data_IF_321901040033
#
_entry.id   IF_321901040033
#
_cell.length_a   1.000
_cell.length_b   1.000
_cell.length_c   1.000
_cell.angle_alpha   90.00
_cell.angle_beta   90.00
_cell.angle_gamma   90.00
#
_symmetry.space_group_name_H-M   'P 1'
#
loop_
_entity.id
_entity.type
_entity.pdbx_description
1 polymer ?
#
# COMPACT_ATOMS: atom_id res chain seq x y z
N UNK A 1 -1.09 -7.29 -6.12
CA UNK A 1 -1.73 -6.14 -6.35
C UNK A 1 -2.08 -6.18 -7.52
N UNK A 2 -3.44 -6.30 -8.19
CA UNK A 2 -3.51 -6.75 -9.78
C UNK A 2 -2.23 -7.02 -10.89
N UNK A 3 -1.69 -7.98 -10.28
CA UNK A 3 -0.60 -9.10 -11.10
C UNK A 3 -1.79 -9.53 -12.13
N UNK A 4 -2.50 -10.38 -11.91
CA UNK A 4 -3.26 -10.97 -12.89
C UNK A 4 -4.05 -9.98 -13.94
N UNK A 5 -4.53 -8.69 -13.79
CA UNK A 5 -4.81 -7.64 -14.69
C UNK A 5 -3.52 -7.02 -15.23
N UNK A 6 -2.71 -6.51 -14.76
CA UNK A 6 -1.20 -6.02 -15.85
C UNK A 6 -0.85 -7.27 -16.44
N UNK A 7 -0.53 -8.68 -15.94
CA UNK A 7 -0.36 -9.66 -17.14
C UNK A 7 -1.35 -9.51 -18.28
N UNK A 8 -2.07 -9.24 -18.15
CA UNK A 8 -3.35 -9.76 -19.51
C UNK A 8 -3.35 -8.26 -20.18
N UNK A 9 -3.32 -7.30 -19.14
CA UNK A 9 -3.36 -5.81 -20.41
C UNK A 9 -1.77 -5.83 -20.98
N UNK A 10 -1.08 -6.42 -20.63
CA UNK A 10 0.49 -5.84 -20.97
C UNK A 10 0.41 -7.25 -22.67
N UNK A 11 0.12 -8.41 -22.34
CA UNK A 11 0.27 -9.19 -23.13
C UNK A 11 -1.19 -8.60 -24.56
N UNK A 12 -2.29 -7.90 -24.07
CA UNK A 12 -3.54 -7.55 -25.05
C UNK A 12 -2.41 -6.42 -25.57
N UNK A 13 -1.84 -5.32 -25.09
CA UNK A 13 -0.90 -4.18 -25.89
C UNK A 13 0.54 -4.93 -26.38
N UNK A 14 0.52 -6.26 -26.48
CA UNK A 14 1.98 -6.66 -27.20
C UNK A 14 1.43 -7.21 -28.64
N UNK A 15 0.28 -7.81 -28.97
CA UNK A 15 -0.39 -7.52 -30.41
C UNK A 15 0.12 -6.10 -31.14
N UNK A 16 0.01 -5.01 -30.43
CA UNK A 16 0.01 -3.65 -31.10
C UNK A 16 1.62 -3.52 -31.45
N UNK A 17 2.24 -4.29 -31.18
CA UNK A 17 3.77 -4.03 -31.12
C UNK A 17 4.45 -4.07 -32.43
N UNK A 18 3.82 -5.02 -33.02
CA UNK A 18 4.40 -4.76 -34.61
C UNK A 18 3.31 -4.20 -35.52
N UNK A 19 2.54 -3.09 -35.34
CA UNK A 19 1.36 -2.69 -36.33
C UNK A 19 1.98 -1.03 -36.28
N UNK A 20 2.64 -0.60 -37.79
CA UNK A 20 2.75 0.63 -37.93
C UNK A 20 1.77 1.72 -38.04
N UNK A 21 0.65 1.44 -38.13
CA UNK A 21 -0.97 2.10 -37.78
C UNK A 21 -1.80 1.86 -36.75
N UNK A 22 -2.71 2.89 -35.96
CA UNK A 22 -4.14 2.11 -35.42
C UNK A 22 -4.79 2.26 -36.62
N UNK A 23 -5.43 1.07 -36.44
CA UNK A 23 -6.57 0.39 -37.41
C UNK A 23 -7.72 0.42 -36.14
N UNK A 24 -9.34 0.24 -36.95
CA UNK A 24 -10.46 -0.12 -36.03
C UNK A 24 -10.44 -1.73 -35.52
N UNK A 25 -10.00 -2.27 -36.48
CA UNK A 25 -9.37 -3.53 -36.69
C UNK A 25 -8.75 -4.14 -35.80
N UNK A 26 -7.42 -3.61 -35.11
CA UNK A 26 -6.76 -4.09 -34.43
C UNK A 26 -7.23 -2.91 -32.88
N UNK A 27 -7.11 -2.05 -33.19
CA UNK A 27 -8.50 -1.24 -31.97
C UNK A 27 -9.15 -2.10 -31.27
N UNK A 28 -10.31 -2.75 -31.65
CA UNK A 28 -11.19 -3.68 -31.77
C UNK A 28 -10.86 -4.87 -30.95
N UNK A 29 -10.05 -5.71 -31.66
CA UNK A 29 -9.11 -6.69 -31.37
C UNK A 29 -8.82 -6.77 -29.67
N UNK A 30 -7.72 -5.56 -28.89
CA UNK A 30 -7.34 -5.21 -28.20
C UNK A 30 -7.98 -4.76 -27.29
N UNK A 31 -8.89 -3.87 -27.78
CA UNK A 31 -9.90 -3.58 -26.59
C UNK A 31 -10.71 -4.83 -26.22
N UNK A 32 -11.07 -5.91 -26.66
CA UNK A 32 -11.83 -7.04 -26.39
C UNK A 32 -10.97 -7.62 -25.46
N UNK A 33 -10.10 -7.96 -25.43
CA UNK A 33 -8.94 -8.71 -24.36
C UNK A 33 -8.66 -7.82 -23.41
N UNK A 34 -9.18 -6.48 -23.47
CA UNK A 34 -9.10 -5.46 -22.12
C UNK A 34 -10.30 -5.54 -21.46
N UNK A 35 -11.31 -5.74 -22.19
CA UNK A 35 -12.74 -5.86 -21.82
C UNK A 35 -12.76 -7.13 -20.74
N UNK A 36 -12.02 -8.35 -21.40
CA UNK A 36 -12.20 -9.62 -20.90
C UNK A 36 -10.96 -9.92 -19.52
N UNK A 37 -9.96 -8.95 -19.56
CA UNK A 37 -9.00 -8.51 -18.68
C UNK A 37 -9.63 -8.23 -17.39
N UNK A 38 -10.32 -6.91 -17.59
CA UNK A 38 -11.46 -6.14 -16.91
C UNK A 38 -12.37 -7.02 -16.18
N UNK A 39 -13.08 -7.90 -17.32
CA UNK A 39 -14.28 -8.81 -16.33
C UNK A 39 -13.67 -9.77 -15.52
N UNK A 40 -12.22 -10.88 -16.09
CA UNK A 40 -11.60 -11.88 -14.98
C UNK A 40 -10.86 -11.28 -14.46
N UNK A 41 -11.01 -9.76 -13.72
CA UNK A 41 -10.43 -9.07 -12.85
C UNK A 41 -12.04 -8.66 -11.64
N UNK A 42 -12.95 -9.00 -12.08
CA UNK A 42 -13.97 -8.93 -11.46
C UNK A 42 -14.23 -7.29 -11.31
N UNK A 43 -14.05 -6.94 -12.26
CA UNK A 43 -14.50 -5.09 -12.74
C UNK A 43 -16.39 -5.23 -13.17
N UNK A 44 -17.30 -4.61 -13.09
CA UNK A 44 -18.68 -4.18 -13.32
C UNK A 44 -18.80 -4.61 -14.63
N UNK A 45 -19.41 -5.52 -15.72
CA UNK A 45 -19.60 -5.29 -16.75
C UNK A 45 -20.20 -3.75 -17.98
N UNK A 46 -20.98 -3.14 -16.87
CA UNK A 46 -21.35 -2.01 -17.46
C UNK A 46 -19.90 -0.68 -17.24
N UNK A 47 -19.42 -1.09 -16.29
CA UNK A 47 -18.36 -0.25 -15.89
C UNK A 47 -16.99 -0.50 -17.09
N UNK A 48 -16.77 -1.84 -17.32
CA UNK A 48 -16.11 -2.44 -18.60
C UNK A 48 -15.94 -1.71 -19.75
N UNK A 49 -17.50 -2.24 -20.05
CA UNK A 49 -17.66 -1.43 -21.08
C UNK A 49 -17.60 -0.35 -21.39
N UNK A 50 -18.27 0.53 -21.07
CA UNK A 50 -18.19 2.07 -20.73
C UNK A 50 -16.38 2.35 -21.00
N UNK A 51 -15.76 1.95 -20.34
CA UNK A 51 -14.11 1.92 -20.24
C UNK A 51 -13.93 1.99 -21.93
N UNK A 52 -14.05 0.74 -22.62
CA UNK A 52 -13.54 0.24 -23.07
C UNK A 52 -14.33 1.01 -24.47
N UNK A 53 -15.52 1.14 -24.52
CA UNK A 53 -15.93 2.00 -25.35
C UNK A 53 -15.24 3.50 -25.95
N UNK A 54 -14.83 4.29 -24.56
CA UNK A 54 -14.54 5.34 -24.18
C UNK A 54 -13.00 5.41 -24.70
N UNK A 55 -12.35 4.33 -24.60
CA UNK A 55 -11.04 4.35 -24.86
C UNK A 55 -10.92 3.98 -26.33
N UNK A 56 -11.92 2.79 -26.99
CA UNK A 56 -11.73 3.23 -28.33
C UNK A 56 -12.22 4.39 -29.05
N UNK A 57 -13.10 5.79 -28.58
CA UNK A 57 -13.80 6.87 -29.50
C UNK A 57 -11.90 7.71 -29.12
N UNK A 58 -11.44 7.55 -28.52
CA UNK A 58 -10.35 8.60 -27.84
C UNK A 58 -9.27 8.21 -28.66
N UNK A 59 -8.93 6.79 -28.94
CA UNK A 59 -7.76 6.09 -29.88
C UNK A 59 -8.38 6.24 -31.36
N UNK A 60 -9.25 6.19 -32.10
CA UNK A 60 -9.90 6.49 -33.00
C UNK A 60 -9.85 8.06 -33.55
N UNK A 61 -10.18 8.91 -32.59
CA UNK A 61 -9.73 10.03 -32.73
C UNK A 61 -9.00 11.11 -32.81
N UNK A 62 -7.58 10.36 -32.40
CA UNK A 62 -6.63 10.85 -32.78
C UNK A 62 -5.58 10.55 -33.97
N UNK A 63 -5.12 12.26 -34.32
CA UNK A 63 -4.51 11.88 -35.27
C UNK A 63 -2.92 10.95 -34.45
N UNK A 64 -2.62 10.28 -35.03
CA UNK A 64 -1.19 8.98 -34.61
C UNK A 64 0.20 10.28 -35.52
N UNK A 65 0.53 11.61 -34.40
CA UNK A 65 1.83 11.70 -34.57
C UNK A 65 2.95 10.91 -34.93
N UNK A 66 3.64 11.07 -35.98
CA UNK A 66 4.30 10.12 -36.73
C UNK A 66 5.65 10.28 -35.78
N UNK A 67 5.81 10.52 -34.82
CA UNK A 67 7.01 10.02 -34.11
C UNK A 67 6.48 9.44 -32.35
N UNK A 68 5.14 9.06 -32.71
CA UNK A 68 4.89 8.02 -31.30
C UNK A 68 4.26 6.67 -32.15
N UNK A 69 4.94 5.34 -31.70
CA UNK A 69 4.58 4.41 -32.07
C UNK A 69 2.79 4.28 -31.62
N UNK A 70 1.72 3.62 -32.20
CA UNK A 70 0.86 3.35 -32.00
C UNK A 70 0.22 2.28 -30.57
N UNK A 71 1.29 1.18 -29.80
CA UNK A 71 1.21 0.75 -29.00
C UNK A 71 1.37 1.76 -27.83
N UNK A 72 2.54 3.08 -27.90
CA UNK A 72 2.38 3.45 -26.74
C UNK A 72 1.30 4.66 -26.18
N UNK A 73 0.99 5.24 -27.81
CA UNK A 73 -0.38 6.05 -27.65
C UNK A 73 -1.48 5.39 -27.23
N UNK A 74 -1.87 4.17 -27.00
CA UNK A 74 -2.84 3.00 -26.52
C UNK A 74 -2.61 3.15 -25.31
N UNK A 75 -1.10 2.64 -24.80
CA UNK A 75 -1.02 2.77 -23.09
C UNK A 75 -1.41 3.78 -22.51
N UNK A 76 -1.08 5.03 -23.16
CA UNK A 76 -1.03 6.58 -22.69
C UNK A 76 -2.87 6.47 -22.33
N UNK A 77 -3.28 6.36 -23.47
CA UNK A 77 -4.70 6.52 -23.56
C UNK A 77 -5.73 5.47 -22.56
N UNK A 78 -4.97 4.52 -22.19
CA UNK A 78 -5.43 3.04 -21.41
C UNK A 78 -5.53 3.92 -19.97
N UNK A 79 -4.05 4.51 -19.44
CA UNK A 79 -3.35 5.03 -18.43
C UNK A 79 -4.25 6.06 -17.82
N UNK A 80 -4.69 6.99 -18.90
CA UNK A 80 -5.58 7.98 -18.38
C UNK A 80 -6.90 8.08 -18.35
N UNK A 81 -7.62 7.08 -19.19
CA UNK A 81 -8.86 6.57 -19.08
C UNK A 81 -9.09 5.66 -17.69
N UNK A 82 -8.45 4.95 -16.97
CA UNK A 82 -7.51 4.12 -16.07
C UNK A 82 -7.91 5.14 -15.03
N UNK A 83 -6.99 6.54 -14.84
CA UNK A 83 -7.05 7.41 -13.50
C UNK A 83 -8.43 8.44 -14.08
N UNK A 84 -8.86 8.34 -14.46
CA UNK A 84 -10.24 9.05 -14.46
C UNK A 84 -11.11 8.33 -14.14
N UNK A 85 -11.44 7.22 -14.77
CA UNK A 85 -12.24 6.10 -13.82
C UNK A 85 -12.06 6.29 -12.32
N UNK A 86 -11.21 5.90 -11.70
CA UNK A 86 -10.64 6.23 -10.51
C UNK A 86 -10.68 7.35 -9.56
N UNK A 87 -11.24 8.65 -10.35
CA UNK A 87 -11.57 9.67 -9.93
C UNK A 87 -10.19 10.63 -10.23
N UNK A 88 -9.16 10.60 -11.21
CA UNK A 88 -8.51 11.70 -11.34
C UNK A 88 -7.47 12.23 -10.74
N UNK A 89 -7.67 12.56 -9.58
CA UNK A 89 -6.32 13.16 -8.57
C UNK A 89 -7.04 12.56 -7.14
N UNK A 90 -6.15 12.54 -6.22
CA UNK A 90 -5.91 12.22 -4.33
C UNK A 90 -7.19 13.43 -4.10
N UNK A 91 -7.70 12.70 -3.47
CA UNK A 91 -8.86 13.67 -2.52
C UNK A 91 -8.44 13.53 -0.71
N UNK A 92 -8.51 14.32 -0.09
CA UNK A 92 -7.79 14.64 0.99
C UNK A 92 -9.06 14.52 1.62
N UNK A 93 -8.67 14.38 3.69
CA UNK A 93 -9.92 14.47 4.59
C UNK A 93 -9.56 16.06 5.03
N UNK A 94 -11.58 16.07 4.82
CA UNK A 94 -11.66 17.37 5.32
C UNK A 94 -11.54 17.53 6.71
N UNK A 95 -10.27 18.28 7.75
CA UNK A 95 -10.33 17.94 8.42
C UNK A 95 -9.88 19.70 9.35
N UNK A 96 -11.03 20.84 9.13
CA UNK A 96 -11.15 21.75 9.59
C UNK A 96 -12.14 22.01 10.67
N UNK A 97 -12.22 21.25 11.19
CA UNK A 97 -12.98 21.20 12.70
C UNK A 97 -12.06 21.19 13.44
N UNK A 98 -12.46 21.83 15.25
CA UNK A 98 -11.69 21.33 16.13
C UNK A 98 -12.48 20.75 17.24
N UNK A 99 -12.29 19.45 17.84
CA UNK A 99 -11.80 18.59 17.06
C UNK A 99 -12.33 18.26 15.85
N UNK A 100 -11.57 17.76 14.62
CA UNK A 100 -12.78 17.34 13.56
C UNK A 100 -13.01 15.82 13.30
N UNK A 101 -14.33 15.04 13.36
CA UNK A 101 -15.25 13.81 13.14
C UNK A 101 -14.92 13.41 12.19
N UNK A 102 -14.44 12.32 12.36
CA UNK A 102 -14.55 11.18 11.34
C UNK A 102 -15.18 9.97 11.57
N UNK A 103 -16.17 9.58 11.12
CA UNK A 103 -16.99 8.27 11.33
C UNK A 103 -16.67 7.30 10.38
N UNK A 104 -16.34 6.17 11.06
CA UNK A 104 -16.25 4.95 10.13
C UNK A 104 -17.33 4.10 10.50
N UNK A 105 -17.70 3.76 8.93
CA UNK A 105 -18.61 3.01 9.05
C UNK A 105 -18.35 1.56 8.01
N UNK A 106 -19.10 0.32 8.05
CA UNK A 106 -18.94 -0.78 6.81
C UNK A 106 -19.10 -2.01 7.82
N UNK A 107 -19.01 -3.03 7.24
CA UNK A 107 -19.67 -4.13 7.18
C UNK A 107 -18.86 -5.16 8.47
N UNK A 108 -19.14 -6.20 8.98
CA UNK A 108 -18.13 -6.73 10.00
C UNK A 108 -17.21 -7.00 9.21
N UNK A 109 -16.03 -7.34 9.80
CA UNK A 109 -14.42 -8.05 9.21
C UNK A 109 -13.79 -6.85 7.96
N UNK A 110 -14.50 -6.06 7.27
CA UNK A 110 -13.92 -5.18 6.54
C UNK A 110 -12.94 -4.38 7.20
N UNK A 111 -12.46 -4.51 8.00
CA UNK A 111 -10.71 -3.77 8.93
C UNK A 111 -11.01 -2.24 9.22
N UNK A 112 -12.26 -2.15 9.75
CA UNK A 112 -12.72 -0.99 10.29
C UNK A 112 -12.07 -0.62 11.18
N UNK A 113 -11.77 -1.69 12.53
CA UNK A 113 -11.35 -0.87 13.90
C UNK A 113 -9.60 -1.02 13.34
N UNK A 114 -9.31 -1.37 12.88
CA UNK A 114 -7.87 -1.96 12.61
C UNK A 114 -7.43 -0.16 11.59
N UNK A 115 -8.01 0.11 10.26
CA UNK A 115 -7.80 1.12 9.75
C UNK A 115 -7.85 2.29 10.57
N UNK A 116 -8.61 2.31 11.52
CA UNK A 116 -9.19 3.38 12.39
C UNK A 116 -7.88 3.93 13.38
N UNK A 117 -7.04 2.65 13.66
CA UNK A 117 -5.72 2.57 14.16
C UNK A 117 -4.82 3.12 13.41
N UNK A 118 -4.67 2.29 11.97
CA UNK A 118 -4.18 3.41 11.15
C UNK A 118 -3.74 4.49 10.42
N UNK A 119 -5.00 5.05 10.84
CA UNK A 119 -5.45 6.41 9.94
C UNK A 119 -5.08 7.37 11.28
N UNK A 120 -5.27 7.29 12.42
CA UNK A 120 -4.96 7.85 13.86
C UNK A 120 -3.47 7.93 13.67
N UNK A 121 -2.97 6.71 13.69
CA UNK A 121 -1.44 6.67 13.60
C UNK A 121 -0.81 7.77 12.29
N UNK A 122 -0.90 7.27 11.27
CA UNK A 122 -0.83 8.44 10.04
C UNK A 122 -1.07 9.81 10.56
N UNK A 123 -2.51 10.31 11.08
CA UNK A 123 -2.47 11.50 11.74
C UNK A 123 -1.17 12.35 12.70
N UNK A 124 -1.36 11.37 13.62
CA UNK A 124 -0.84 11.71 14.39
C UNK A 124 0.97 11.57 14.11
N UNK A 125 1.87 10.96 13.44
CA UNK A 125 3.26 10.62 13.23
C UNK A 125 2.98 11.72 11.74
N UNK A 126 2.18 11.97 10.64
CA UNK A 126 2.64 12.79 9.40
C UNK A 126 2.17 14.11 9.65
N UNK A 127 0.89 14.37 9.94
CA UNK A 127 0.25 15.40 10.36
C UNK A 127 0.18 16.33 11.77
N UNK A 128 0.80 15.37 12.37
CA UNK A 128 0.87 16.22 13.74
C UNK A 128 -0.08 16.63 14.42
N UNK A 129 -1.52 15.79 14.81
CA UNK A 129 -2.58 15.94 14.84
C UNK A 129 -2.12 14.96 16.31
N UNK A 130 -3.33 15.16 17.12
CA UNK A 130 -3.88 14.48 18.49
C UNK A 130 -5.00 13.55 18.27
N UNK A 131 -5.52 12.70 17.45
CA UNK A 131 -6.19 11.79 17.28
C UNK A 131 -6.48 11.28 18.55
N UNK A 132 -8.30 11.01 18.77
CA UNK A 132 -9.10 10.15 19.68
C UNK A 132 -10.34 8.96 19.00
N UNK A 133 -9.45 8.13 19.82
CA UNK A 133 -10.41 7.00 19.03
C UNK A 133 -11.38 6.45 19.86
N UNK A 134 -12.81 6.18 19.15
CA UNK A 134 -13.94 6.00 20.15
C UNK A 134 -14.48 5.11 19.82
N UNK A 135 -14.92 3.92 21.18
CA UNK A 135 -15.58 2.71 20.62
C UNK A 135 -17.14 2.93 21.08
N UNK A 136 -17.76 2.62 19.54
CA UNK A 136 -18.90 2.95 19.17
C UNK A 136 -19.19 1.30 19.03
N UNK A 137 -18.61 0.27 18.91
CA UNK A 137 -18.92 -1.61 18.83
C UNK A 137 -19.11 -1.78 20.04
N UNK A 138 -20.65 -1.49 20.68
CA UNK A 138 -20.94 -1.68 22.05
C UNK A 138 -21.44 -3.26 22.20
N UNK A 139 -22.05 -3.59 21.14
CA UNK A 139 -22.32 -5.29 21.30
C UNK A 139 -21.45 -6.02 21.17
N UNK A 140 -20.48 -6.18 20.92
CA UNK A 140 -19.25 -7.03 21.57
C UNK A 140 -18.32 -6.55 22.15
N UNK A 141 -17.97 -6.75 23.35
CA UNK A 141 -17.20 -6.98 24.28
C UNK A 141 -15.15 -6.81 23.54
N UNK A 142 -15.29 -7.97 23.01
CA UNK A 142 -13.83 -8.04 22.16
C UNK A 142 -13.66 -7.14 21.01
N UNK A 143 -14.15 -6.25 20.24
CA UNK A 143 -14.50 -5.69 19.63
C UNK A 143 -14.01 -4.21 20.61
N UNK A 144 -14.23 -3.54 21.76
CA UNK A 144 -13.53 -2.44 22.43
C UNK A 144 -12.23 -2.65 23.24
N UNK A 145 -12.23 -3.99 23.57
CA UNK A 145 -10.64 -4.50 23.85
C UNK A 145 -9.61 -4.18 22.32
N UNK A 146 -9.95 -4.44 21.39
CA UNK A 146 -9.15 -4.69 20.13
C UNK A 146 -9.24 -2.88 19.81
N UNK A 147 -9.93 -2.08 19.74
CA UNK A 147 -9.56 -0.93 19.44
C UNK A 147 -8.63 -0.29 20.59
N UNK A 148 -8.59 -0.78 22.02
CA UNK A 148 -7.88 -0.38 23.06
C UNK A 148 -6.38 -1.03 22.61
N UNK A 149 -6.67 -2.07 22.19
CA UNK A 149 -4.75 -2.78 22.05
C UNK A 149 -4.18 -2.15 20.40
N UNK A 150 -5.35 -1.68 20.06
CA UNK A 150 -5.11 -0.83 18.28
C UNK A 150 -4.29 0.35 19.21
N UNK A 151 -5.12 0.75 19.63
CA UNK A 151 -4.76 2.94 20.18
C UNK A 151 -3.39 2.42 20.90
N UNK A 152 -2.77 1.38 22.34
CA UNK A 152 -1.96 1.31 22.55
C UNK A 152 -0.97 1.34 22.07
N UNK A 153 -1.09 0.35 20.73
CA UNK A 153 0.12 -0.42 20.09
C UNK A 153 0.65 1.16 19.25
N UNK A 154 -0.20 2.13 18.59
CA UNK A 154 0.14 3.13 17.95
C UNK A 154 -0.11 4.49 19.09
N UNK A 155 0.01 4.07 20.39
CA UNK A 155 0.25 5.68 21.38
C UNK A 155 -0.87 6.56 21.16
N UNK A 156 -1.83 6.02 20.99
CA UNK A 156 -3.35 6.65 20.96
C UNK A 156 -4.27 6.39 21.82
N UNK A 157 -5.29 7.63 22.21
CA UNK A 157 -6.23 7.26 23.41
C UNK A 157 -7.41 6.91 22.78
N UNK A 158 -8.12 5.88 23.45
CA UNK A 158 -9.33 5.01 23.44
C UNK A 158 -10.30 5.72 24.35
N UNK A 159 -10.96 6.40 24.47
CA UNK A 159 -12.31 6.57 25.13
C UNK A 159 -13.65 5.45 24.62
N UNK A 160 -14.13 5.05 25.88
CA UNK A 160 -14.68 3.89 25.88
C UNK A 160 -15.78 4.02 27.44
N UNK A 161 -17.12 3.77 27.22
CA UNK A 161 -17.88 3.53 28.18
C UNK A 161 -18.41 2.69 28.80
N UNK A 162 -17.97 2.09 29.76
CA UNK A 162 -18.45 0.44 30.21
C UNK A 162 -19.94 0.71 30.71
N UNK A 163 -20.67 -0.51 30.36
CA UNK A 163 -21.75 -0.71 30.14
C UNK A 163 -23.28 0.57 29.36
N UNK A 164 -22.35 1.43 28.85
CA UNK A 164 -23.66 2.27 28.29
C UNK A 164 -23.15 1.73 26.64
N UNK A 165 -24.76 1.34 25.76
CA UNK A 165 -25.31 0.97 24.14
C UNK A 165 -25.87 2.11 24.29
N UNK A 166 -25.81 3.18 24.44
CA UNK A 166 -26.26 4.16 23.76
C UNK A 166 -25.20 5.24 22.85
N UNK A 167 -24.43 4.55 21.54
CA UNK A 167 -23.54 5.33 20.84
C UNK A 167 -24.04 6.48 20.38
N UNK A 168 -25.08 7.24 20.62
CA UNK A 168 -25.09 8.56 20.40
C UNK A 168 -24.54 9.58 21.61
N UNK A 169 -24.79 9.28 22.72
CA UNK A 169 -24.40 9.27 23.92
C UNK A 169 -22.68 9.23 23.79
N UNK A 170 -22.33 7.65 23.82
CA UNK A 170 -20.56 7.46 24.24
C UNK A 170 -20.13 9.16 23.07
N UNK A 171 -20.23 9.28 21.94
CA UNK A 171 -19.67 9.70 21.18
C UNK A 171 -19.77 11.20 21.67
N UNK A 172 -21.11 11.68 21.70
CA UNK A 172 -21.53 12.94 22.01
C UNK A 172 -20.16 13.44 23.70
N UNK A 173 -20.47 12.86 24.49
CA UNK A 173 -19.51 13.05 25.49
C UNK A 173 -17.84 12.83 24.98
N UNK A 174 -17.68 11.81 24.17
CA UNK A 174 -16.13 11.97 24.00
C UNK A 174 -15.87 13.17 23.22
N UNK A 175 -17.04 13.86 22.19
CA UNK A 175 -16.54 15.34 21.67
C UNK A 175 -16.37 16.31 22.51
N UNK A 176 -16.95 15.92 23.64
CA UNK A 176 -16.98 16.97 24.45
C UNK A 176 -15.38 17.07 25.17
N UNK A 177 -15.44 15.39 25.73
CA UNK A 177 -13.94 15.24 26.29
C UNK A 177 -12.65 15.78 25.34
N UNK A 178 -12.79 15.26 24.01
CA UNK A 178 -11.99 15.96 23.29
C UNK A 178 -11.91 17.54 23.16
N UNK A 179 -12.88 18.14 23.12
CA UNK A 179 -12.49 20.07 22.94
C UNK A 179 -12.00 20.10 24.29
N UNK A 180 -12.93 19.51 25.62
CA UNK A 180 -12.14 19.93 26.84
C UNK A 180 -10.83 19.48 26.56
N UNK A 181 -9.85 18.35 26.76
CA UNK A 181 -8.46 17.71 26.80
C UNK A 181 -7.63 18.38 25.02
N UNK A 182 -8.24 19.21 24.13
CA UNK A 182 -7.82 20.02 23.03
C UNK A 182 -7.13 18.64 22.00
N UNK A 183 -7.78 17.90 21.96
CA UNK A 183 -7.85 16.78 20.96
C UNK A 183 -8.16 17.26 19.62
N UNK A 184 -7.13 17.22 18.46
CA UNK A 184 -7.47 17.43 17.41
C UNK A 184 -8.51 16.72 16.43
N UNK A 185 -8.42 15.55 16.14
CA UNK A 185 -9.32 14.46 15.44
C UNK A 185 -10.17 13.71 16.62
N UNK A 186 -10.97 13.27 15.93
CA UNK A 186 -11.97 12.20 16.78
C UNK A 186 -12.24 11.11 15.59
N UNK A 187 -12.20 9.87 15.95
CA UNK A 187 -12.00 8.89 14.75
C UNK A 187 -13.23 7.73 15.66
N UNK A 188 -14.37 7.62 15.14
CA UNK A 188 -15.61 6.90 15.65
C UNK A 188 -15.69 5.37 15.17
N UNK A 189 -15.26 4.69 15.71
CA UNK A 189 -15.34 3.09 15.33
C UNK A 189 -16.78 2.59 15.18
N UNK A 190 -17.59 2.18 14.69
CA UNK A 190 -19.08 1.78 14.64
C UNK A 190 -18.66 0.59 14.38
N UNK A 191 -19.72 -0.07 15.33
CA UNK A 191 -20.35 -1.56 14.97
C UNK A 191 -20.90 -2.05 13.42
N UNK A 192 -19.73 -3.21 13.05
CA UNK A 192 -20.65 -3.72 11.89
C UNK A 192 -21.01 -5.07 11.68
N UNK A 193 -22.07 -5.38 11.24
CA UNK A 193 -23.03 -6.47 11.08
C UNK A 193 -22.83 -7.45 9.82
N UNK A 194 -22.70 -8.80 9.62
CA UNK A 194 -22.69 -8.95 8.56
C UNK A 194 -22.53 -8.89 7.31
N UNK A 195 -24.24 -8.50 7.38
CA UNK A 195 -24.92 -7.97 6.09
C UNK A 195 -25.65 -6.72 6.36
N UNK A 196 -25.62 -5.99 5.23
CA UNK A 196 -26.70 -4.64 5.76
C UNK A 196 -27.96 -5.13 5.82
N UNK A 197 -28.94 -4.29 6.86
CA UNK A 197 -29.77 -4.54 7.84
C UNK A 197 -30.14 -3.41 8.04
N UNK A 198 -31.47 -2.86 8.06
CA UNK A 198 -32.56 -1.62 8.99
C UNK A 198 -31.90 -1.37 9.91
N UNK A 199 -31.76 -2.33 11.01
CA UNK A 199 -31.42 -1.84 12.47
C UNK A 199 -29.91 -1.35 12.45
N UNK A 200 -29.01 -1.52 11.81
CA UNK A 200 -27.73 -1.15 11.54
C UNK A 200 -27.41 0.51 11.19
N UNK A 201 -28.33 0.13 9.58
CA UNK A 201 -28.31 1.06 9.24
C UNK A 201 -28.61 2.95 10.12
N UNK A 202 -30.08 2.37 10.48
CA UNK A 202 -30.62 3.62 11.36
C UNK A 202 -29.79 3.91 12.54
N UNK A 203 -28.92 2.87 13.40
CA UNK A 203 -28.24 3.38 14.54
C UNK A 203 -27.05 4.43 14.07
N UNK A 204 -26.04 3.90 12.47
CA UNK A 204 -25.25 4.61 12.01
C UNK A 204 -25.78 5.95 11.41
N UNK A 205 -27.04 6.31 10.98
CA UNK A 205 -27.44 7.09 10.57
C UNK A 205 -28.09 8.01 11.73
N UNK A 206 -28.06 7.75 12.57
CA UNK A 206 -28.58 8.44 14.23
C UNK A 206 -27.33 8.87 14.46
N UNK A 207 -26.47 7.86 14.47
CA UNK A 207 -25.18 8.61 15.07
C UNK A 207 -24.67 10.00 13.88
N UNK A 208 -24.56 9.60 12.70
CA UNK A 208 -24.26 10.68 11.72
C UNK A 208 -24.89 11.65 11.96
N UNK A 209 -25.93 11.85 11.90
CA UNK A 209 -27.04 13.26 12.16
C UNK A 209 -26.37 13.91 13.85
N UNK A 210 -26.23 13.08 14.52
CA UNK A 210 -26.51 13.69 16.11
C UNK A 210 -24.43 14.04 16.14
N UNK A 211 -23.46 13.36 15.68
CA UNK A 211 -22.52 13.70 15.68
C UNK A 211 -22.02 15.06 14.52
N UNK A 212 -22.71 14.89 13.00
CA UNK A 212 -22.16 15.86 12.70
C UNK A 212 -20.88 15.73 11.56
N UNK A 213 -20.57 14.97 11.78
CA UNK A 213 -19.08 14.32 11.37
C UNK A 213 -19.02 15.26 10.04
N UNK A 214 -17.32 15.45 9.96
CA UNK A 214 -16.06 16.30 8.91
C UNK A 214 -16.50 15.41 7.48
N UNK A 215 -15.89 14.44 8.24
CA UNK A 215 -16.02 12.97 7.17
C UNK A 215 -16.62 11.42 7.85
N UNK A 216 -17.59 10.89 6.98
CA UNK A 216 -18.11 9.58 6.81
C UNK A 216 -17.03 9.07 5.89
N UNK A 217 -15.95 8.02 6.43
CA UNK A 217 -15.56 7.40 5.21
C UNK A 217 -16.38 5.61 5.77
N UNK A 218 -16.35 5.39 4.34
CA UNK A 218 -16.65 4.02 4.44
C UNK A 218 -15.80 2.97 3.63
N UNK A 219 -15.82 1.85 4.78
CA UNK A 219 -14.77 0.69 4.68
C UNK A 219 -15.42 -0.70 4.68
N UNK A 220 -14.44 -0.65 3.67
CA UNK A 220 -14.72 -1.86 2.72
C UNK A 220 -12.91 -2.74 1.92
N UNK A 221 -13.55 -4.15 2.05
CA UNK A 221 -12.79 -5.30 2.42
C UNK A 221 -12.85 -5.08 0.65
N UNK A 222 -11.53 -4.84 -0.36
CA UNK A 222 -11.30 -5.36 -1.57
C UNK A 222 -11.28 -6.53 -2.14
N UNK A 223 -11.08 -8.15 -1.36
CA UNK A 223 -11.15 -9.19 -1.90
C UNK A 223 -12.85 -9.48 -1.82
N UNK A 224 -13.79 -8.81 -2.11
CA UNK A 224 -15.41 -9.24 -1.73
C UNK A 224 -15.12 -9.14 -3.36
N UNK A 225 -14.89 -8.79 -3.85
CA UNK A 225 -14.95 -7.79 -5.26
C UNK A 225 -16.04 -7.28 -5.52
N UNK A 226 -17.64 -7.94 -6.41
CA UNK A 226 -18.81 -6.94 -6.54
C UNK A 226 -19.68 -7.25 -5.10
N UNK A 227 -18.98 -7.48 -4.45
CA UNK A 227 -20.45 -7.72 -2.97
C UNK A 227 -19.72 -6.37 -2.26
N UNK A 228 -18.45 -5.94 -2.92
CA UNK A 228 -17.86 -4.31 -1.79
C UNK A 228 -18.54 -3.53 -3.28
N UNK A 229 -18.90 -3.58 -4.28
CA UNK A 229 -19.49 -2.29 -4.79
C UNK A 229 -20.86 -2.48 -4.58
N UNK A 230 -21.45 -3.46 -4.33
CA UNK A 230 -23.11 -3.54 -3.92
C UNK A 230 -23.58 -3.32 -2.48
N UNK A 231 -22.57 -3.18 -1.73
CA UNK A 231 -22.49 -2.84 -0.38
C UNK A 231 -22.16 -1.39 0.13
N UNK A 232 -21.16 -0.86 -0.90
CA UNK A 232 -20.70 0.57 -1.24
C UNK A 232 -21.95 1.23 -1.38
N UNK A 233 -22.91 0.68 -2.85
CA UNK A 233 -24.13 1.22 -2.89
C UNK A 233 -25.22 1.43 -1.66
N UNK A 234 -25.57 0.88 -1.32
CA UNK A 234 -26.32 0.26 -0.42
C UNK A 234 -25.96 1.34 0.77
N UNK A 235 -24.54 1.44 1.33
CA UNK A 235 -24.33 2.20 2.24
C UNK A 235 -24.46 3.53 2.10
N UNK A 236 -24.20 4.17 0.62
CA UNK A 236 -24.07 5.28 -0.03
C UNK A 236 -25.85 6.10 -0.29
N UNK A 237 -26.51 4.72 -0.57
CA UNK A 237 -27.78 5.23 -0.42
C UNK A 237 -28.50 6.03 0.58
N UNK A 238 -27.98 5.48 1.98
CA UNK A 238 -28.59 5.49 2.93
C UNK A 238 -27.67 6.69 4.12
N UNK A 239 -26.64 6.31 3.73
CA UNK A 239 -25.38 7.49 4.77
C UNK A 239 -24.99 8.71 3.49
N UNK A 240 -24.80 8.84 2.41
CA UNK A 240 -24.18 9.63 1.60
C UNK A 240 -22.87 9.75 2.24
N UNK A 241 -21.91 9.15 2.12
CA UNK A 241 -20.85 8.59 2.72
C UNK A 241 -19.47 9.87 2.20
N UNK A 242 -18.56 10.63 2.70
CA UNK A 242 -17.69 11.31 1.62
C UNK A 242 -16.80 10.54 1.02
N UNK A 243 -15.97 9.45 1.47
CA UNK A 243 -14.91 8.96 0.65
C UNK A 243 -15.50 6.81 1.19
N UNK A 244 -14.28 6.44 0.39
CA UNK A 244 -14.15 5.17 0.66
C UNK A 244 -12.69 4.72 0.93
N UNK A 245 -12.71 3.76 1.73
CA UNK A 245 -11.37 3.14 2.24
C UNK A 245 -11.25 1.74 2.13
N UNK A 246 -10.15 1.02 0.39
CA UNK A 246 -10.19 -0.33 0.84
C UNK A 246 -8.85 -0.76 1.62
N UNK A 247 -9.52 -1.57 1.97
CA UNK A 247 -8.57 -2.29 2.87
C UNK A 247 -8.21 -4.04 2.45
N UNK A 248 -7.12 -4.31 2.93
CA UNK A 248 -6.71 -5.54 2.41
C UNK A 248 -6.26 -5.90 1.25
N UNK A 249 -5.91 -4.79 0.19
CA UNK A 249 -5.27 -4.37 -0.90
C UNK A 249 -4.03 -5.70 -1.13
N UNK A 250 -3.21 -5.81 0.01
CA UNK A 250 -2.50 -6.82 -0.19
C UNK A 250 -2.53 -8.26 -0.55
N UNK A 251 -3.90 -8.48 -0.09
CA UNK A 251 -4.34 -10.26 -0.20
C UNK A 251 -4.29 -10.28 -2.15
N UNK A 252 -4.54 -11.56 -2.17
CA UNK A 252 -4.69 -12.01 -3.91
C UNK A 252 -5.93 -11.08 -4.40
N UNK A 253 -5.82 -9.79 -4.40
CA UNK A 253 -7.16 -9.08 -4.86
C UNK A 253 -7.45 -8.87 -6.44
N UNK A 254 -8.43 -8.87 -7.58
CA UNK A 254 -8.21 -8.89 -8.76
C UNK A 254 -8.12 -7.32 -8.87
N UNK A 255 -8.62 -6.80 -8.18
CA UNK A 255 -8.33 -4.93 -8.21
C UNK A 255 -9.94 -4.91 -8.75
N UNK A 256 -10.64 -5.40 -9.11
CA UNK A 256 -12.52 -4.90 -9.88
C UNK A 256 -13.16 -3.90 -9.11
N UNK A 257 -13.25 -4.22 -7.84
CA UNK A 257 -13.16 -3.34 -6.77
C UNK A 257 -13.24 -1.96 -6.69
N UNK A 258 -11.65 -2.08 -6.64
CA UNK A 258 -11.20 -0.13 -6.91
C UNK A 258 -11.89 0.45 -8.02
N UNK A 259 -11.47 -0.58 -9.15
CA UNK A 259 -12.32 0.14 -10.42
C UNK A 259 -13.88 0.53 -10.75
N UNK A 260 -14.49 -0.14 -10.14
CA UNK A 260 -15.69 -0.55 -10.08
C UNK A 260 -16.71 0.18 -9.00
N UNK A 261 -15.98 0.50 -7.50
CA UNK A 261 -16.50 1.15 -6.32
C UNK A 261 -17.09 3.17 -6.96
N UNK A 262 -15.88 3.78 -7.49
CA UNK A 262 -15.83 5.08 -7.80
C UNK A 262 -17.16 5.28 -8.84
N UNK A 263 -17.14 4.77 -9.68
CA UNK A 263 -17.65 4.60 -10.94
C UNK A 263 -19.49 4.31 -10.54
N UNK A 264 -20.18 3.86 -9.28
CA UNK A 264 -21.16 2.93 -8.79
C UNK A 264 -21.52 4.18 -8.13
N UNK A 265 -20.93 4.34 -6.96
CA UNK A 265 -21.38 5.46 -5.60
C UNK A 265 -20.98 6.97 -6.09
N UNK A 266 -20.02 6.92 -6.72
CA UNK A 266 -19.59 8.65 -7.31
C UNK A 266 -18.67 9.31 -6.20
N UNK A 267 -18.50 8.69 -4.84
CA UNK A 267 -17.40 9.24 -4.12
C UNK A 267 -16.27 8.84 -4.21
N UNK A 268 -15.45 9.48 -3.88
CA UNK A 268 -13.92 9.13 -4.08
C UNK A 268 -13.30 7.95 -3.16
N UNK A 269 -12.35 7.39 -3.21
CA UNK A 269 -11.47 6.70 -2.88
C UNK A 269 -10.22 7.43 -1.92
N UNK A 270 -10.70 7.09 -1.02
CA UNK A 270 -9.50 8.38 -0.33
C UNK A 270 -8.10 7.53 0.52
N UNK A 271 -8.38 6.19 0.85
CA UNK A 271 -6.52 5.18 1.55
C UNK A 271 -7.16 4.27 0.91
N UNK A 272 -6.09 3.37 1.13
CA UNK A 272 -6.12 2.08 1.17
C UNK A 272 -5.12 1.35 2.00
N UNK A 273 -5.61 0.36 2.57
CA UNK A 273 -4.85 -0.33 3.28
C UNK A 273 -4.03 -1.37 3.06
N UNK A 274 -2.69 -1.53 3.10
CA UNK A 274 -1.70 -2.44 2.04
C UNK A 274 -1.06 -3.46 2.84
N UNK A 275 -1.67 -3.89 3.89
CA UNK A 275 -0.75 -5.07 4.91
C UNK A 275 -1.31 -5.05 6.60
N UNK A 276 -1.25 -5.57 7.03
CA UNK A 276 -1.84 -6.22 8.46
C UNK A 276 -0.62 -4.31 9.62
N UNK A 277 0.51 -4.41 9.05
CA UNK A 277 0.83 -3.05 10.06
C UNK A 277 0.20 -1.83 9.92
N UNK A 278 0.51 -1.34 11.41
CA UNK A 278 0.11 0.34 11.85
C UNK A 278 0.27 1.02 10.66
N UNK A 279 1.40 1.21 9.91
CA UNK A 279 2.31 2.27 9.01
C UNK A 279 1.49 1.62 7.79
N UNK A 280 0.86 0.66 7.49
CA UNK A 280 0.51 -0.10 5.88
C UNK A 280 -0.81 0.69 5.72
N UNK A 281 -0.74 2.01 5.36
CA UNK A 281 -1.75 2.89 4.61
C UNK A 281 -0.86 4.16 3.81
N UNK A 282 -1.57 4.26 2.59
CA UNK A 282 -1.77 5.12 1.62
C UNK A 282 -2.76 5.78 1.62
N UNK A 283 -2.24 6.92 1.21
CA UNK A 283 -3.63 7.72 0.53
C UNK A 283 -3.86 6.87 -1.22
N UNK A 284 -4.97 7.18 -1.52
CA UNK A 284 -5.22 6.71 -2.75
C UNK A 284 -5.06 7.57 -3.76
N UNK A 285 -4.04 7.33 -4.56
CA UNK A 285 -3.35 8.05 -6.07
C UNK A 285 -4.41 7.54 -7.42
N UNK A 286 -5.08 8.24 -8.00
CA UNK A 286 -5.62 7.36 -8.88
C UNK A 286 -4.60 6.95 -10.03
N UNK A 287 -3.81 8.25 -10.42
CA UNK A 287 -2.57 7.94 -11.53
C UNK A 287 -1.51 6.88 -11.35
N UNK A 288 -0.91 6.89 -9.80
CA UNK A 288 -0.29 5.69 -9.14
C UNK A 288 -0.66 4.32 -9.30
N UNK A 289 -2.13 4.27 -8.94
CA UNK A 289 -2.93 3.11 -9.30
C UNK A 289 -3.08 2.75 -10.71
N UNK A 290 -3.35 3.23 -11.71
CA UNK A 290 -3.23 3.10 -13.37
C UNK A 290 -1.44 2.81 -13.58
N UNK A 291 -0.65 3.43 -12.68
CA UNK A 291 0.73 2.84 -13.15
C UNK A 291 0.51 1.62 -13.05
N UNK A 292 0.57 1.10 -12.00
CA UNK A 292 0.24 -0.20 -11.11
C UNK A 292 -0.24 -1.18 -11.87
N UNK A 293 -1.36 -0.87 -12.66
CA UNK A 293 -2.06 -1.65 -13.05
C UNK A 293 -1.61 -2.18 -14.57
N UNK A 294 -0.91 -1.12 -15.31
CA UNK A 294 -0.22 -1.25 -15.99
C UNK A 294 1.15 -1.56 -16.75
N UNK A 295 1.70 -2.28 -15.15
CA UNK A 295 2.93 -2.74 -14.92
C UNK A 295 3.71 -1.84 -15.27
N UNK A 296 3.81 -0.33 -15.31
CA UNK A 296 4.63 0.80 -15.38
C UNK A 296 5.38 0.95 -14.02
N UNK A 297 5.42 0.40 -12.79
CA UNK A 297 5.58 0.45 -11.12
C UNK A 297 5.15 1.53 -10.62
N UNK A 298 5.62 1.90 -9.07
CA UNK A 298 5.31 3.21 -8.69
C UNK A 298 6.33 3.46 -7.75
N UNK A 299 6.95 3.97 -8.91
CA UNK A 299 8.80 4.74 -8.02
C UNK A 299 8.24 6.05 -7.19
N UNK A 300 7.19 6.82 -7.24
CA UNK A 300 7.23 7.78 -6.01
C UNK A 300 6.68 7.22 -4.74
N UNK A 301 5.78 6.32 -5.02
CA UNK A 301 5.24 5.68 -3.75
C UNK A 301 6.76 5.34 -2.92
N UNK A 302 7.23 4.32 -3.67
CA UNK A 302 8.20 3.94 -3.40
C UNK A 302 9.63 4.93 -2.69
N UNK A 303 9.70 5.66 -3.36
CA UNK A 303 10.62 6.87 -2.83
C UNK A 303 10.04 7.46 -1.52
N UNK A 304 8.70 8.03 -1.22
CA UNK A 304 8.24 8.00 -0.58
C UNK A 304 7.96 7.15 0.43
N UNK A 305 7.89 6.36 0.57
CA UNK A 305 8.19 4.80 1.72
C UNK A 305 9.08 4.97 2.36
N UNK A 306 10.32 5.49 1.41
CA UNK A 306 11.88 5.24 1.79
C UNK A 306 12.10 6.61 2.30
N UNK A 307 11.79 7.85 1.78
CA UNK A 307 11.79 8.69 2.60
C UNK A 307 10.84 8.79 4.00
N UNK A 308 10.27 8.41 4.31
CA UNK A 308 9.40 8.63 5.61
C UNK A 308 10.43 7.55 6.92
N UNK A 309 11.12 6.83 6.15
CA UNK A 309 11.80 5.29 7.15
C UNK A 309 13.13 6.07 6.82
N UNK A 310 13.69 6.99 6.78
CA UNK A 310 14.83 7.35 5.95
C UNK A 310 15.25 8.39 7.56
N UNK A 311 15.97 7.65 8.47
CA UNK A 311 16.71 9.08 9.43
C UNK A 311 17.94 9.41 8.83
N UNK A 312 17.60 10.50 8.82
CA UNK A 312 19.02 11.32 8.41
C UNK A 312 20.36 10.75 9.44
N UNK A 313 19.98 10.97 10.58
CA UNK A 313 21.14 10.87 11.31
C UNK A 313 21.48 9.86 11.66
N UNK A 314 20.48 8.40 11.32
CA UNK A 314 21.35 6.73 11.36
C UNK A 314 22.27 6.86 10.01
N UNK A 315 21.41 7.54 8.84
CA UNK A 315 22.39 7.62 7.73
C UNK A 315 23.39 8.46 7.98
N UNK A 316 23.64 9.33 8.18
CA UNK A 316 25.27 10.00 8.50
C UNK A 316 25.95 9.11 9.13
N UNK A 317 24.78 9.00 10.31
CA UNK A 317 26.32 7.74 10.94
C UNK A 317 26.89 6.58 10.28
N UNK A 318 25.41 6.03 9.65
CA UNK A 318 26.12 4.57 8.20
C UNK A 318 27.02 4.96 7.38
N UNK A 319 27.09 6.33 7.16
CA UNK A 319 28.02 7.06 5.76
C UNK A 319 29.26 6.55 6.40
N UNK A 320 29.49 7.40 7.43
CA UNK A 320 30.59 7.26 8.18
C UNK A 320 31.15 6.64 8.72
N UNK A 321 30.52 5.30 8.82
CA UNK A 321 30.96 3.81 9.23
C UNK A 321 31.18 3.21 8.16
N UNK A 322 30.85 3.41 6.82
CA UNK A 322 30.92 3.11 5.38
C UNK A 322 32.05 3.70 4.98
N UNK A 323 32.59 4.99 4.91
CA UNK A 323 33.59 5.16 5.15
C UNK A 323 35.30 4.64 5.61
N UNK A 324 34.81 4.94 6.93
CA UNK A 324 36.07 4.29 7.89
C UNK A 324 36.34 2.50 7.69
N UNK A 325 35.47 1.84 6.93
CA UNK A 325 35.11 0.42 6.76
C UNK A 325 35.15 -0.56 7.92
N UNK A 326 34.05 0.17 8.58
CA UNK A 326 33.87 0.07 10.07
C UNK A 326 32.18 -0.77 9.64
N UNK A 327 31.80 -0.83 8.63
CA UNK A 327 29.93 -1.47 8.47
C UNK A 327 30.30 -2.73 8.80
N UNK A 328 29.15 -3.58 9.89
CA UNK A 328 29.19 -4.84 10.42
C UNK A 328 28.20 -5.19 10.46
N UNK A 329 27.88 -6.44 11.35
CA UNK A 329 26.81 -6.94 11.17
C UNK A 329 25.86 -6.13 11.76
N UNK A 330 25.83 -5.50 13.08
CA UNK A 330 24.80 -4.38 13.72
C UNK A 330 24.11 -3.55 12.63
N UNK A 331 24.99 -3.07 11.65
CA UNK A 331 24.61 -1.90 10.62
C UNK A 331 23.45 -2.68 9.68
N UNK A 332 24.17 -3.62 9.81
CA UNK A 332 23.53 -4.85 8.36
C UNK A 332 21.66 -5.21 8.98
N UNK A 333 21.90 -5.78 10.01
CA UNK A 333 20.13 -5.83 10.65
C UNK A 333 20.02 -4.73 11.03
N UNK A 334 20.30 -3.77 10.93
CA UNK A 334 19.50 -2.55 11.11
C UNK A 334 18.81 -1.38 9.51
N UNK A 335 19.70 -2.49 8.58
CA UNK A 335 19.29 -2.21 7.29
C UNK A 335 17.85 -2.84 6.65
N UNK A 336 17.96 -4.41 7.36
CA UNK A 336 16.69 -5.53 6.82
C UNK A 336 15.62 -5.04 7.98
N UNK A 337 15.90 -4.10 9.05
CA UNK A 337 14.66 -3.96 9.85
C UNK A 337 14.26 -2.93 9.03
N UNK A 338 14.71 -1.99 8.26
CA UNK A 338 14.34 -0.61 7.70
C UNK A 338 13.96 -1.50 6.53
N UNK A 339 14.18 -2.14 6.05
CA UNK A 339 13.34 -2.63 4.94
C UNK A 339 12.17 -3.26 5.14
N UNK A 340 12.44 -3.93 6.27
CA UNK A 340 10.85 -4.91 6.84
C UNK A 340 9.70 -3.96 7.00
N UNK A 341 10.38 -2.22 7.63
CA UNK A 341 9.59 -1.45 8.20
C UNK A 341 8.63 -0.41 6.48
N UNK A 342 9.26 -0.81 5.68
CA UNK A 342 9.10 -0.26 4.23
C UNK A 342 7.62 -0.90 3.81
N UNK A 343 7.41 -2.29 4.08
CA UNK A 343 6.70 -3.04 3.72
C UNK A 343 6.65 -4.19 3.04
N UNK A 344 5.68 -5.07 2.62
CA UNK A 344 6.17 -6.57 2.45
C UNK A 344 6.58 -6.03 0.91
N UNK A 345 8.18 -7.17 0.96
CA UNK A 345 9.05 -7.14 -0.26
C UNK A 345 8.14 -7.25 -1.34
N UNK A 346 7.34 -7.84 -1.98
CA UNK A 346 6.66 -8.57 -2.57
C UNK A 346 6.43 -6.81 -3.45
N UNK A 347 5.58 -6.22 -2.48
CA UNK A 347 5.01 -4.89 -2.84
C UNK A 347 6.11 -3.97 -3.27
N UNK A 348 7.23 -3.61 -2.56
CA UNK A 348 8.17 -2.69 -3.00
C UNK A 348 8.92 -2.94 -3.99
N UNK A 349 8.95 -4.45 -4.35
CA UNK A 349 9.54 -5.29 -5.54
C UNK A 349 8.70 -4.87 -7.05
N UNK A 350 7.25 -4.70 -6.73
CA UNK A 350 6.30 -4.37 -8.00
C UNK A 350 6.39 -3.13 -8.23
N UNK A 351 6.75 -1.93 -7.01
CA UNK A 351 7.15 -0.87 -7.75
C UNK A 351 8.01 -0.21 -8.93
N UNK A 352 9.10 -1.12 -8.55
CA UNK A 352 9.95 -1.10 -9.28
C UNK A 352 9.78 -1.81 -10.84
N UNK A 353 9.86 -0.53 -11.77
CA UNK A 353 9.76 -0.77 -13.27
C UNK A 353 10.40 -2.21 -13.94
N UNK A 354 9.96 -3.17 -14.47
CA UNK A 354 10.66 -4.55 -15.02
C UNK A 354 11.41 -5.25 -13.76
N UNK A 355 11.33 -5.26 -12.99
CA UNK A 355 11.91 -5.46 -11.51
C UNK A 355 10.89 -6.56 -11.17
N UNK A 356 9.56 -6.59 -10.89
CA UNK A 356 8.69 -7.39 -10.66
C UNK A 356 8.80 -8.57 -11.36
N UNK A 357 8.69 -8.69 -12.68
CA UNK A 357 9.07 -10.13 -13.10
C UNK A 357 9.62 -11.00 -13.17
N UNK A 358 11.07 -10.06 -12.55
CA UNK A 358 12.40 -10.99 -11.84
C UNK A 358 12.11 -11.70 -10.89
N UNK A 359 11.56 -11.35 -10.08
CA UNK A 359 11.40 -11.40 -8.42
C UNK A 359 10.03 -12.69 -8.32
N UNK A 360 8.86 -12.62 -9.20
CA UNK A 360 8.04 -13.88 -9.20
C UNK A 360 8.39 -15.78 -8.84
N UNK A 361 9.73 -16.05 -9.43
CA UNK A 361 10.16 -16.86 -9.36
C UNK A 361 11.15 -16.82 -8.52
N UNK A 362 10.95 -15.97 -7.34
CA UNK A 362 12.02 -15.80 -6.36
C UNK A 362 10.63 -15.67 -5.31
N UNK A 363 10.96 -17.31 -4.35
CA UNK A 363 10.05 -17.23 -3.44
C UNK A 363 10.61 -16.34 -2.00
N UNK A 364 10.23 -14.91 -2.27
CA UNK A 364 10.86 -13.99 -1.07
C UNK A 364 9.65 -13.79 -0.56
N UNK A 365 9.23 -14.92 0.89
CA UNK A 365 8.29 -14.53 1.72
C UNK A 365 8.62 -13.16 2.66
N UNK A 366 7.95 -12.91 3.37
CA UNK A 366 8.52 -11.85 4.87
C UNK A 366 9.51 -13.14 5.66
N UNK A 367 9.24 -14.64 5.61
CA UNK A 367 9.84 -15.01 6.55
C UNK A 367 11.28 -15.35 5.44
N UNK A 368 11.90 -14.71 4.41
CA UNK A 368 13.13 -14.66 4.14
C UNK A 368 14.42 -14.31 4.61
N UNK A 369 14.07 -13.16 5.47
CA UNK A 369 14.99 -12.33 6.26
C UNK A 369 15.13 -13.45 7.88
N UNK A 370 13.77 -14.39 8.37
CA UNK A 370 14.20 -14.63 9.39
C UNK A 370 15.09 -15.85 9.57
N UNK A 371 15.78 -16.44 8.56
CA UNK A 371 16.88 -17.19 8.85
C UNK A 371 18.36 -16.40 8.62
N UNK A 372 18.43 -15.17 8.61
CA UNK A 372 19.56 -14.19 8.23
C UNK A 372 19.57 -13.40 9.98
N UNK A 373 18.22 -13.24 10.34
CA UNK A 373 18.02 -12.59 11.64
C UNK A 373 18.73 -13.36 12.81
N UNK A 374 18.45 -15.04 12.37
CA UNK A 374 18.63 -15.94 13.25
C UNK A 374 20.04 -15.83 13.32
N UNK A 375 20.91 -16.17 12.33
CA UNK A 375 22.29 -16.59 11.71
C UNK A 375 23.17 -15.37 12.70
N UNK A 376 22.47 -13.87 12.93
CA UNK A 376 22.77 -13.00 13.24
C UNK A 376 23.00 -12.53 14.88
N UNK A 377 21.66 -12.69 14.93
CA UNK A 377 21.56 -12.85 16.80
C UNK A 377 22.30 -13.90 17.23
N UNK A 378 22.32 -15.05 16.59
CA UNK A 378 23.26 -16.06 17.27
C UNK A 378 24.91 -15.96 17.37
N UNK A 379 25.49 -14.70 16.54
CA UNK A 379 26.46 -14.23 17.12
C UNK A 379 26.66 -13.59 17.98
N UNK A 380 27.70 -13.56 18.98
CA UNK A 380 28.21 -12.52 20.08
C UNK A 380 28.35 -11.41 19.40
N UNK A 381 28.70 -10.24 20.15
CA UNK A 381 28.49 -8.45 19.87
C UNK A 381 30.13 -8.53 19.49
N UNK A 382 31.14 -9.03 19.69
CA UNK A 382 32.33 -9.07 19.07
C UNK A 382 31.95 -9.11 17.95
N UNK A 383 31.53 -10.68 17.70
CA UNK A 383 31.36 -11.12 16.14
C UNK A 383 30.85 -10.71 15.19
N UNK A 384 29.81 -9.96 16.19
CA UNK A 384 28.98 -8.85 15.28
C UNK A 384 29.49 -7.53 14.78
N UNK A 385 30.53 -7.03 15.60
CA UNK A 385 31.13 -5.76 15.24
C UNK A 385 32.54 -6.55 14.56
N UNK A 386 32.68 -7.20 14.65
CA UNK A 386 34.05 -7.83 13.86
C UNK A 386 33.98 -8.99 13.40
N UNK A 387 33.38 -9.06 11.88
CA UNK A 387 33.41 -10.28 11.05
C UNK A 387 34.50 -10.96 10.85
N UNK A 388 35.33 -10.31 10.88
CA UNK A 388 36.70 -11.02 9.92
C UNK A 388 37.01 -12.19 11.75
N UNK A 389 37.04 -12.10 12.38
CA UNK A 389 36.87 -13.25 13.06
C UNK A 389 36.38 -14.28 13.01
N UNK A 390 35.26 -14.39 12.45
CA UNK A 390 34.27 -15.31 12.21
C UNK A 390 34.81 -17.02 11.22
N UNK A 391 35.95 -17.63 11.92
CA UNK A 391 36.27 -18.59 11.76
C UNK A 391 35.18 -19.91 11.47
N UNK A 392 35.77 -21.11 10.83
CA UNK A 392 35.12 -22.26 10.72
C UNK A 392 34.53 -22.78 12.08
N UNK A 393 35.35 -23.14 13.13
CA UNK A 393 34.51 -23.36 14.36
C UNK A 393 33.15 -22.00 14.90
N UNK A 394 33.60 -21.11 14.26
CA UNK A 394 32.54 -20.24 14.85
C UNK A 394 31.47 -20.38 13.92
N UNK A 395 31.32 -20.53 12.92
CA UNK A 395 30.24 -20.55 11.91
C UNK A 395 29.75 -22.05 12.31
N UNK A 396 29.80 -22.89 12.50
CA UNK A 396 29.17 -23.85 13.38
C UNK A 396 28.81 -24.09 14.96
N UNK A 397 29.38 -23.53 15.24
CA UNK A 397 28.51 -22.86 16.55
C UNK A 397 26.78 -22.08 16.35
N UNK A 398 27.37 -21.35 15.47
CA UNK A 398 26.53 -20.00 14.82
C UNK A 398 25.33 -20.94 14.37
N UNK A 399 25.61 -21.49 13.28
CA UNK A 399 25.02 -22.44 12.74
C UNK A 399 23.80 -23.71 13.54
N UNK A 400 24.78 -23.81 14.22
CA UNK A 400 23.75 -24.73 15.43
C UNK A 400 22.52 -23.64 16.24
N UNK A 401 23.38 -22.90 16.98
CA UNK A 401 22.46 -21.64 17.22
C UNK A 401 21.27 -21.08 16.62
N UNK A 402 21.49 -20.74 15.90
CA UNK A 402 20.68 -20.50 14.96
C UNK A 402 19.28 -21.35 14.46
N UNK A 403 19.81 -22.38 14.38
CA UNK A 403 19.12 -23.50 13.44
C UNK A 403 19.04 -23.73 12.24
N UNK A 404 20.10 -23.21 11.69
CA UNK A 404 20.24 -22.95 10.31
C UNK A 404 21.19 -23.98 9.97
N UNK A 405 21.40 -24.21 8.45
CA UNK A 405 22.46 -25.45 8.02
C UNK A 405 24.29 -24.52 8.07
N UNK A 406 25.19 -24.80 8.29
CA UNK A 406 26.49 -24.18 7.79
C UNK A 406 26.42 -23.45 6.26
N UNK A 407 25.68 -24.06 5.64
CA UNK A 407 25.47 -23.48 4.19
C UNK A 407 25.18 -21.91 3.95
N UNK A 408 24.16 -21.97 5.00
CA UNK A 408 23.79 -20.73 5.23
C UNK A 408 24.37 -19.39 5.39
N UNK A 409 24.95 -19.74 6.45
CA UNK A 409 25.84 -19.56 7.31
C UNK A 409 27.05 -18.78 5.96
N UNK A 410 27.22 -19.53 5.79
CA UNK A 410 28.60 -19.32 4.26
C UNK A 410 28.32 -18.68 3.09
N UNK A 411 26.97 -18.71 3.12
CA UNK A 411 26.45 -18.05 2.18
C UNK A 411 25.69 -16.29 2.49
N UNK A 412 25.67 -16.28 3.64
CA UNK A 412 25.28 -15.01 4.70
C UNK A 412 26.86 -14.15 4.78
N UNK A 413 27.61 -14.66 5.09
CA UNK A 413 29.35 -14.55 5.33
C UNK A 413 29.32 -13.88 3.72
N UNK A 414 29.42 -14.38 2.91
CA UNK A 414 30.01 -13.83 1.36
C UNK A 414 28.68 -12.82 0.78
N UNK A 415 27.36 -12.89 1.25
CA UNK A 415 26.75 -11.97 0.87
C UNK A 415 27.06 -10.74 1.53
N UNK A 416 27.36 -10.24 3.01
CA UNK A 416 27.97 -9.58 3.30
C UNK A 416 29.00 -8.96 3.33
N UNK A 417 29.97 -9.74 2.02
CA UNK A 417 31.66 -9.02 1.91
C UNK A 417 31.29 -8.73 0.84
N UNK A 418 30.63 -8.84 0.69
CA UNK A 418 30.23 -8.46 -1.11
C UNK A 418 29.45 -7.29 -1.36
N UNK A 419 28.21 -7.03 -0.18
CA UNK A 419 27.80 -6.07 0.03
C UNK A 419 28.59 -4.67 0.94
N UNK A 420 29.58 -5.30 1.55
CA UNK A 420 30.87 -4.43 2.37
C UNK A 420 31.29 -3.69 1.12
N UNK A 421 32.41 -4.72 0.16
CA UNK A 421 32.68 -4.27 -1.35
C UNK A 421 32.05 -2.91 -1.78
N UNK A 422 30.78 -3.45 -1.94
CA UNK A 422 29.98 -3.07 -3.21
C UNK A 422 29.77 -1.25 -2.60
N UNK A 423 29.54 -1.44 -1.06
CA UNK A 423 29.04 0.04 -0.57
C UNK A 423 30.45 0.83 -0.30
N UNK A 424 31.82 0.22 -0.23
CA UNK A 424 32.76 0.96 -0.01
C UNK A 424 32.91 1.40 -1.51
N UNK A 425 33.21 0.67 -2.90
CA UNK A 425 33.29 1.32 -3.86
C UNK A 425 32.20 2.46 -4.24
N UNK A 426 30.89 2.17 -3.83
CA UNK A 426 29.45 3.53 -3.94
C UNK A 426 30.34 4.52 -3.03
N UNK A 427 30.52 4.56 -1.83
CA UNK A 427 31.89 6.24 -1.00
C UNK A 427 32.77 6.49 -1.07
N UNK A 428 33.26 5.50 -1.84
CA UNK A 428 34.41 6.67 -3.21
C UNK A 428 34.48 6.98 -4.35
N UNK A 429 33.17 6.81 -4.64
CA UNK A 429 32.71 7.80 -6.13
C UNK A 429 32.07 9.27 -5.15
N UNK A 430 32.67 10.34 -6.20
CA UNK A 430 31.94 11.34 -5.87
C UNK A 430 30.43 11.24 -6.62
N UNK A 431 29.66 12.62 -6.27
CA UNK A 431 28.69 12.46 -6.91
C UNK A 431 28.56 12.54 -8.30
N UNK A 432 29.54 13.61 -8.93
CA UNK A 432 29.48 13.17 -10.44
C UNK A 432 29.95 11.92 -11.51
N UNK A 433 30.30 11.06 -10.76
CA UNK A 433 30.60 9.89 -10.98
C UNK A 433 29.28 8.82 -10.71
N UNK A 434 28.88 8.93 -9.71
CA UNK A 434 27.38 8.23 -9.92
C UNK A 434 26.34 8.62 -10.31
N UNK A 435 26.42 10.50 -10.88
CA UNK A 435 25.29 10.44 -11.88
C UNK A 435 25.77 9.55 -13.27
N UNK A 436 27.30 9.76 -14.05
CA UNK A 436 27.17 9.25 -14.79
C UNK A 436 27.48 7.90 -15.02
N UNK A 437 27.35 6.94 -13.85
CA UNK A 437 27.14 5.34 -13.62
C UNK A 437 25.53 5.31 -13.92
N UNK A 438 24.81 5.96 -13.18
CA UNK A 438 23.32 5.96 -13.21
C UNK A 438 22.80 6.24 -14.99
N UNK A 439 23.61 7.08 -15.46
CA UNK A 439 23.16 7.24 -17.20
C UNK A 439 24.16 6.87 -18.02
N UNK A 440 24.92 5.80 -17.54
CA UNK A 440 25.23 4.37 -18.42
C UNK A 440 24.73 3.12 -18.16
N UNK A 441 24.23 2.97 -17.13
CA UNK A 441 23.03 1.59 -16.84
C UNK A 441 21.96 1.77 -17.30
N UNK A 442 21.36 3.08 -17.56
CA UNK A 442 20.38 3.79 -18.34
C UNK A 442 20.56 3.58 -19.85
N UNK A 443 22.00 3.65 -20.94
CA UNK A 443 21.94 3.10 -21.99
C UNK A 443 22.67 1.89 -22.27
N UNK A 444 22.75 1.29 -20.93
CA UNK A 444 23.26 -0.54 -21.25
C UNK A 444 21.99 -1.37 -21.25
N UNK A 445 20.94 -1.19 -21.47
CA UNK A 445 20.06 -1.75 -21.31
C UNK A 445 19.85 -3.39 -23.10
N UNK A 446 21.03 -3.65 -22.59
CA UNK A 446 20.88 -4.77 -23.81
C UNK A 446 22.22 -5.93 -23.04
N UNK A 447 21.21 -6.81 -22.37
CA UNK A 447 21.50 -8.45 -22.11
C UNK A 447 22.03 -8.90 -23.34
N UNK A 448 23.86 -9.46 -22.95
CA UNK A 448 23.99 -10.80 -23.77
C UNK A 448 23.12 -12.07 -23.75
N UNK A 449 22.70 -12.47 -25.20
CA UNK A 449 22.32 -13.58 -25.21
C UNK A 449 23.04 -14.86 -24.95
N UNK A 450 22.28 -15.40 -23.48
CA UNK A 450 22.93 -16.96 -23.76
C UNK A 450 21.84 -17.55 -23.15
#
# INVERSE_FOLDING_TARGET
MFENLSERLERSFKILKGEGKITEINVAETLKDVRRALLDADVNYKVAKTFTDTVKQKAMGMNVLTAVKPSQLMVKIVHDELTELMGGKAVELKLESRPAIILMSGLQGSGKTTFSGKLANMLKTRQHKKPLLVACDVYRPAAIEQLKVVGQSVGVDVYTEEGNKNVVEIAQHDIQKAKQESYTVVIVDTAGRLAVDEEMMNEISNLKEAIHPDETLFVVDSMTGQDAVNTAKEFNDRLDFDGVVLTKLDGDTRGGAALSIRTVVTKPIKFVGTGEKMEAIDVFHPERMADRILGMGDVVSLVERAQMQFDEEEAKKLEKKIRKNKFDFDDFMGQIQQIKKMGNLKDLASMIPGVGKQIKDLDIDDNAFKGIEAIIQSMTPKERANPDIINQSRRLRIAKGSGTKIEDVNRLMKQFDQTRKMMKMVSGMGNSRMAQMAAAMKMKGGMPKM
#
